data_IF_154356037452
#
_entry.id   IF_154356037452
#
_cell.length_a   1.000
_cell.length_b   1.000
_cell.length_c   1.000
_cell.angle_alpha   90.00
_cell.angle_beta   90.00
_cell.angle_gamma   90.00
#
_symmetry.space_group_name_H-M   'P 1'
#
loop_
_entity.id
_entity.type
_entity.pdbx_description
1 polymer ?
#
# COMPACT_ATOMS: atom_id res chain seq x y z
N UNK A 1 -1.27 -19.00 -3.31
CA UNK A 1 -2.51 -17.98 -4.23
C UNK A 1 -1.57 -17.04 -4.88
N UNK A 2 -1.81 -16.48 -6.37
CA UNK A 2 -0.96 -15.37 -6.97
C UNK A 2 -1.01 -14.37 -6.15
N UNK A 3 0.05 -13.62 -5.99
CA UNK A 3 0.06 -12.49 -5.58
C UNK A 3 0.11 -11.51 -6.88
N UNK A 4 -1.15 -11.23 -7.35
CA UNK A 4 -0.75 -10.47 -8.72
C UNK A 4 -0.72 -8.92 -8.06
N UNK A 5 0.57 -8.87 -7.90
CA UNK A 5 0.88 -7.42 -7.81
C UNK A 5 0.01 -6.42 -8.11
N UNK A 6 -0.54 -5.48 -7.36
CA UNK A 6 -1.96 -4.99 -8.30
C UNK A 6 -1.04 -3.86 -9.54
N UNK A 7 -1.87 -2.85 -10.16
CA UNK A 7 -1.02 -1.99 -10.98
C UNK A 7 -1.40 -0.66 -10.29
N UNK A 8 -0.40 0.44 -10.67
CA UNK A 8 -0.39 1.33 -10.33
C UNK A 8 -1.61 2.45 -10.72
N UNK A 9 -2.59 2.64 -9.92
CA UNK A 9 -3.68 3.92 -10.47
C UNK A 9 -3.17 4.78 -11.68
N UNK A 10 -2.01 5.14 -11.88
CA UNK A 10 -1.70 6.52 -12.25
C UNK A 10 -0.94 6.08 -13.37
N UNK A 11 0.35 5.13 -13.91
CA UNK A 11 1.09 5.09 -14.48
C UNK A 11 0.77 3.46 -15.53
N UNK A 12 -0.22 2.80 -14.23
CA UNK A 12 -0.87 1.07 -15.02
C UNK A 12 0.50 0.33 -14.76
N UNK A 13 2.05 0.61 -14.43
CA UNK A 13 2.94 -0.01 -13.97
C UNK A 13 2.70 -1.22 -12.78
N UNK A 14 3.17 -2.39 -13.03
CA UNK A 14 3.19 -3.20 -11.75
C UNK A 14 3.50 -2.48 -10.77
N UNK A 15 3.05 -2.66 -9.37
CA UNK A 15 3.71 -2.48 -8.19
C UNK A 15 4.08 -2.99 -7.65
N UNK A 16 5.33 -3.18 -6.75
CA UNK A 16 6.34 -3.76 -6.17
C UNK A 16 5.91 -3.97 -4.52
N UNK A 17 6.40 -4.88 -3.59
CA UNK A 17 5.74 -4.71 -2.46
C UNK A 17 7.23 -3.41 -1.90
N UNK A 18 6.86 -3.21 -0.98
CA UNK A 18 7.94 -1.97 0.07
C UNK A 18 8.00 -2.45 1.36
N UNK A 19 7.12 -3.51 1.79
CA UNK A 19 7.29 -3.87 3.30
C UNK A 19 5.85 -3.81 3.86
N UNK A 20 5.65 -3.68 4.79
CA UNK A 20 4.60 -3.41 5.74
C UNK A 20 4.51 -2.54 6.98
N UNK A 21 3.95 -1.59 7.18
CA UNK A 21 3.89 -0.32 8.09
C UNK A 21 2.74 -0.39 8.99
N UNK A 22 3.08 -0.65 10.56
CA UNK A 22 1.97 -0.33 11.60
C UNK A 22 1.05 0.89 11.91
N UNK A 23 -0.16 0.97 11.49
CA UNK A 23 -0.65 2.25 11.76
C UNK A 23 -1.81 1.73 12.49
N UNK A 24 -2.33 2.77 13.46
CA UNK A 24 -3.78 2.98 13.94
C UNK A 24 -4.71 3.26 13.29
N UNK A 25 -5.42 1.99 12.91
CA UNK A 25 -6.85 2.51 11.93
C UNK A 25 -7.68 3.24 13.18
N UNK A 26 -8.27 4.68 12.43
CA UNK A 26 -9.19 5.64 13.24
C UNK A 26 -10.47 4.80 13.29
N UNK A 27 -10.94 4.07 12.26
CA UNK A 27 -12.21 3.40 11.93
C UNK A 27 -12.90 2.21 13.46
N UNK A 28 -11.66 1.86 13.78
CA UNK A 28 -12.04 0.60 14.69
C UNK A 28 -11.00 0.51 15.78
N UNK A 29 -10.20 2.13 15.64
CA UNK A 29 -8.89 2.39 16.63
C UNK A 29 -8.29 1.34 16.79
N UNK A 30 -7.87 -0.06 16.32
CA UNK A 30 -7.05 -1.13 16.27
C UNK A 30 -5.76 -0.61 15.64
N UNK A 31 -4.62 -1.38 15.60
CA UNK A 31 -3.32 -1.37 15.06
C UNK A 31 -3.54 -2.35 14.20
N UNK A 32 -3.45 -2.08 12.78
CA UNK A 32 -3.02 -3.10 11.79
C UNK A 32 -1.92 -2.56 10.46
N UNK A 33 -1.44 -3.66 10.06
CA UNK A 33 -0.50 -3.23 8.75
C UNK A 33 -1.13 -3.09 7.50
N UNK A 34 -0.44 -1.63 7.09
CA UNK A 34 -0.50 -1.76 5.53
C UNK A 34 0.45 -1.91 5.19
N UNK A 35 0.09 -2.50 4.00
CA UNK A 35 0.98 -2.95 2.96
C UNK A 35 1.40 -1.97 1.83
N UNK A 36 2.87 -1.82 2.10
CA UNK A 36 3.16 -0.27 1.17
C UNK A 36 3.71 -1.00 -0.45
N UNK A 37 2.77 0.01 -0.98
CA UNK A 37 3.17 -0.22 -2.81
C UNK A 37 4.16 0.63 -3.44
N UNK A 38 4.93 0.36 -4.64
CA UNK A 38 5.35 1.34 -5.23
C UNK A 38 6.10 0.80 -6.72
N UNK A 39 5.25 1.67 -7.78
CA UNK A 39 5.62 1.48 -9.14
C UNK A 39 7.01 2.00 -9.48
N UNK A 40 8.14 1.76 -10.18
CA UNK A 40 8.76 2.52 -11.29
C UNK A 40 8.83 4.12 -11.22
N UNK A 41 7.76 4.13 -11.21
CA UNK A 41 7.95 5.85 -11.60
C UNK A 41 7.38 6.62 -9.68
N UNK A 42 8.02 5.45 -9.14
CA UNK A 42 8.05 6.39 -7.66
C UNK A 42 6.89 6.30 -7.27
N UNK A 43 5.56 6.00 -7.85
CA UNK A 43 4.49 6.39 -6.87
C UNK A 43 3.98 5.76 -5.91
N UNK A 44 3.56 6.05 -4.68
CA UNK A 44 3.87 5.36 -3.52
C UNK A 44 2.46 5.24 -3.08
N UNK A 45 1.94 4.10 -2.94
CA UNK A 45 0.42 3.77 -2.05
C UNK A 45 0.51 2.47 -1.21
N UNK A 46 -0.69 2.51 -0.84
CA UNK A 46 -0.98 1.88 0.46
C UNK A 46 -1.58 1.15 0.86
N UNK A 47 -2.65 -0.18 1.04
CA UNK A 47 -3.90 -1.13 1.47
C UNK A 47 -3.93 -1.62 2.86
N UNK A 48 -5.08 -1.67 3.41
CA UNK A 48 -4.74 -2.97 4.73
C UNK A 48 -4.09 -4.26 4.09
N UNK A 49 -3.24 -4.78 4.80
CA UNK A 49 -3.03 -6.27 5.12
C UNK A 49 -3.91 -7.22 4.82
N UNK A 50 -4.76 -6.86 6.00
CA UNK A 50 -6.14 -7.25 6.49
C UNK A 50 -7.34 -7.12 5.60
N UNK A 51 -7.27 -6.30 4.77
CA UNK A 51 -8.13 -6.41 4.01
C UNK A 51 -7.76 -5.87 1.88
N UNK A 52 -7.20 -6.79 1.88
CA UNK A 52 -6.67 -7.00 0.64
C UNK A 52 -7.28 -6.46 -0.83
N UNK A 53 -9.31 -6.40 -0.43
CA UNK A 53 -10.26 -6.11 -0.96
C UNK A 53 -10.43 -4.87 -0.93
N UNK A 54 -9.86 -4.44 -0.48
CA UNK A 54 -10.32 -2.43 0.24
C UNK A 54 -9.22 -1.87 -0.77
N UNK A 55 -9.47 -0.57 -1.87
CA UNK A 55 -8.80 0.38 -2.69
C UNK A 55 -7.12 0.29 -1.79
N UNK A 56 -6.51 0.90 -3.29
CA UNK A 56 -5.09 1.51 -2.74
C UNK A 56 -5.59 2.81 -2.23
N UNK A 57 -4.51 3.25 -1.25
CA UNK A 57 -5.08 5.14 -0.73
C UNK A 57 -2.95 5.28 -1.12
N UNK A 58 -3.40 6.46 -1.13
CA UNK A 58 -2.12 7.33 -1.45
C UNK A 58 -1.40 6.89 0.32
N UNK A 59 0.00 6.97 -0.07
CA UNK A 59 0.75 7.15 1.42
C UNK A 59 0.78 8.30 1.93
N UNK A 60 0.48 8.55 2.76
CA UNK A 60 0.17 10.34 3.42
C UNK A 60 1.96 10.70 3.64
N UNK A 61 2.79 9.50 3.63
CA UNK A 61 4.12 9.68 4.17
C UNK A 61 5.35 9.43 2.72
N UNK A 62 5.15 9.23 1.97
CA UNK A 62 6.08 8.50 0.55
C UNK A 62 7.18 8.63 1.04
N UNK A 63 7.90 9.52 1.42
CA UNK A 63 9.26 10.01 1.63
C UNK A 63 9.95 9.43 2.76
N UNK A 64 9.02 8.92 3.26
CA UNK A 64 10.02 7.78 5.01
C UNK A 64 10.11 6.52 4.36
N UNK A 65 9.65 5.79 2.98
CA UNK A 65 10.19 5.18 2.63
C UNK A 65 11.49 4.88 1.14
N UNK A 66 12.79 4.42 1.60
CA UNK A 66 13.42 4.88 0.43
C UNK A 66 13.38 3.68 -0.74
#
# INVERSE_FOLDING_TARGET
MADDAPSCPECRQPLKSGGLVLVKRDDDGRRACRSLWRCADLHTWWRWADRPEEPLEVCPVPQVFR
#
